data_IF_514433385695
#
_entry.id   IF_514433385695
#
_cell.length_a   1.000
_cell.length_b   1.000
_cell.length_c   1.000
_cell.angle_alpha   90.00
_cell.angle_beta   90.00
_cell.angle_gamma   90.00
#
_symmetry.space_group_name_H-M   'P 1'
#
loop_
_entity.id
_entity.type
_entity.pdbx_description
1 polymer ?
#
# COMPACT_ATOMS: atom_id res chain seq x y z
N UNK A 1 -27.47 -28.26 5.76
CA UNK A 1 -26.64 -27.19 5.56
C UNK A 1 -26.64 -26.14 6.93
N UNK A 2 -25.14 -26.17 7.14
CA UNK A 2 -24.52 -25.81 8.42
C UNK A 2 -23.83 -24.39 8.11
N UNK A 3 -24.51 -23.73 8.38
CA UNK A 3 -23.34 -22.38 7.76
C UNK A 3 -21.91 -22.51 8.38
N UNK A 4 -20.86 -22.51 7.51
CA UNK A 4 -19.24 -22.63 7.89
C UNK A 4 -19.02 -21.20 8.20
N UNK A 5 -19.56 -20.09 9.13
CA UNK A 5 -19.56 -18.78 9.87
C UNK A 5 -19.15 -18.69 10.98
N UNK A 6 -18.06 -19.76 11.81
CA UNK A 6 -18.39 -19.91 13.31
C UNK A 6 -16.96 -20.39 13.46
N UNK A 7 -16.29 -20.87 12.57
CA UNK A 7 -14.63 -21.48 13.00
C UNK A 7 -14.01 -20.30 12.98
N UNK A 8 -13.11 -20.22 14.54
CA UNK A 8 -12.04 -19.19 14.06
C UNK A 8 -11.20 -19.45 13.18
N UNK A 9 -11.35 -18.58 11.93
CA UNK A 9 -10.55 -18.14 10.90
C UNK A 9 -9.06 -17.14 10.77
N UNK A 10 -8.84 -16.95 12.26
CA UNK A 10 -7.75 -15.73 12.27
C UNK A 10 -6.39 -16.47 12.66
N UNK A 11 -6.32 -17.44 12.40
CA UNK A 11 -4.92 -17.75 12.01
C UNK A 11 -4.88 -18.49 11.05
N UNK A 12 -5.82 -18.49 9.67
CA UNK A 12 -5.64 -19.07 8.68
C UNK A 12 -5.07 -17.79 7.30
N UNK A 13 -3.93 -18.39 6.45
CA UNK A 13 -3.75 -17.34 5.83
C UNK A 13 -5.25 -17.64 4.56
N UNK A 14 -4.63 -16.65 3.57
CA UNK A 14 -6.02 -16.21 2.14
C UNK A 14 -4.56 -16.47 1.50
N UNK A 15 -4.92 -17.44 0.58
CA UNK A 15 -4.63 -17.56 -1.02
C UNK A 15 -5.67 -16.82 -1.86
N UNK A 16 -4.42 -16.74 -2.85
CA UNK A 16 -5.50 -16.40 -4.31
C UNK A 16 -4.57 -17.05 -5.69
N UNK A 17 -5.18 -17.25 -6.13
CA UNK A 17 -4.71 -18.15 -7.45
C UNK A 17 -5.37 -17.41 -8.40
N UNK A 18 -4.83 -16.89 -9.72
CA UNK A 18 -5.59 -16.44 -11.06
C UNK A 18 -5.14 -17.52 -11.77
N UNK A 19 -6.48 -17.99 -12.71
CA UNK A 19 -6.36 -18.75 -13.10
C UNK A 19 -7.14 -18.33 -14.99
N UNK A 20 -6.07 -18.71 -15.81
CA UNK A 20 -6.42 -18.59 -17.10
C UNK A 20 -7.44 -20.05 -18.10
N UNK A 21 -8.22 -19.90 -18.52
CA UNK A 21 -9.00 -20.82 -19.10
C UNK A 21 -9.24 -20.61 -21.02
N UNK A 22 -9.21 -21.52 -21.83
CA UNK A 22 -9.21 -20.76 -22.76
C UNK A 22 -10.95 -21.92 -23.41
N UNK A 23 -10.89 -21.83 -24.78
CA UNK A 23 -12.25 -22.37 -24.88
C UNK A 23 -12.20 -23.54 -25.09
N UNK A 24 -11.36 -24.29 -24.91
CA UNK A 24 -10.72 -26.21 -24.76
C UNK A 24 -11.17 -26.57 -23.74
N UNK A 25 -11.01 -25.59 -22.68
CA UNK A 25 -10.82 -26.02 -21.05
C UNK A 25 -9.66 -26.02 -20.41
N UNK A 26 -8.78 -25.94 -21.34
CA UNK A 26 -7.23 -25.88 -20.91
C UNK A 26 -7.20 -24.53 -19.84
N UNK A 27 -6.80 -24.97 -18.47
CA UNK A 27 -6.86 -23.91 -17.54
C UNK A 27 -5.13 -23.58 -17.00
N UNK A 28 -4.67 -22.26 -17.42
CA UNK A 28 -3.74 -22.23 -16.61
C UNK A 28 -3.29 -21.21 -15.21
N UNK A 29 -2.72 -22.01 -14.24
CA UNK A 29 -2.95 -21.57 -12.64
C UNK A 29 -1.29 -20.69 -12.33
N UNK A 30 -1.51 -19.60 -12.46
CA UNK A 30 -0.29 -18.77 -13.01
C UNK A 30 0.98 -18.73 -11.91
N UNK A 31 0.14 -18.58 -10.52
CA UNK A 31 0.50 -18.26 -9.55
C UNK A 31 -0.17 -18.29 -7.81
N UNK A 32 0.40 -19.07 -6.94
CA UNK A 32 -0.19 -18.39 -5.79
C UNK A 32 0.49 -17.50 -5.20
N UNK A 33 -0.92 -16.63 -4.75
CA UNK A 33 -0.30 -15.26 -4.02
C UNK A 33 -0.73 -15.54 -2.57
N UNK A 34 0.39 -14.83 -1.38
CA UNK A 34 -0.39 -14.90 0.05
C UNK A 34 -1.11 -13.71 0.07
N UNK A 35 -2.36 -13.38 0.31
CA UNK A 35 -2.49 -12.07 0.64
C UNK A 35 -2.99 -11.82 2.15
N UNK A 36 -2.84 -12.83 2.99
CA UNK A 36 -2.96 -12.11 4.35
C UNK A 36 -2.90 -11.32 4.79
N UNK A 37 -2.05 -10.56 4.67
CA UNK A 37 -1.89 -9.10 4.78
C UNK A 37 -3.00 -7.79 4.63
N UNK A 38 -3.94 -7.77 5.47
CA UNK A 38 -5.12 -6.65 4.88
C UNK A 38 -5.04 -6.10 6.08
N UNK A 39 -6.01 -5.18 5.98
CA UNK A 39 -6.72 -4.58 7.01
C UNK A 39 -8.12 -4.46 6.63
N UNK A 40 -9.36 -5.34 7.59
CA UNK A 40 -10.79 -5.84 6.66
C UNK A 40 -10.47 -6.59 5.40
N UNK A 41 -11.16 -5.92 4.65
CA UNK A 41 -10.98 -6.65 3.18
C UNK A 41 -9.89 -5.94 2.11
N UNK A 42 -9.13 -4.84 2.56
CA UNK A 42 -8.13 -4.38 1.98
C UNK A 42 -7.09 -4.94 2.01
N UNK A 43 -6.20 -5.64 0.67
CA UNK A 43 -5.11 -6.50 0.61
C UNK A 43 -4.02 -4.76 0.78
N UNK A 44 -2.62 -5.27 1.85
CA UNK A 44 -2.07 -3.80 2.14
C UNK A 44 -0.81 -4.39 1.09
N UNK A 45 -0.18 -5.70 1.41
CA UNK A 45 0.64 -6.53 1.11
C UNK A 45 0.70 -7.82 0.58
N UNK A 46 0.70 -8.36 -0.23
CA UNK A 46 0.99 -9.39 -0.87
C UNK A 46 2.33 -9.77 -1.75
N UNK A 47 2.29 -11.34 -1.23
CA UNK A 47 4.19 -12.12 -1.84
C UNK A 47 3.78 -13.36 -2.90
N UNK A 48 4.18 -13.36 -3.30
CA UNK A 48 4.47 -14.67 -4.00
C UNK A 48 5.87 -15.56 -4.44
N UNK A 49 5.98 -16.64 -4.14
CA UNK A 49 5.13 -17.74 -3.65
C UNK A 49 4.75 -17.51 -2.03
N UNK A 50 3.98 -18.40 -1.72
CA UNK A 50 3.64 -17.81 -0.23
C UNK A 50 5.03 -18.15 0.41
N UNK A 51 4.92 -17.26 1.91
CA UNK A 51 6.50 -17.68 2.53
C UNK A 51 6.04 -19.02 3.44
N UNK A 52 7.01 -20.33 3.52
CA UNK A 52 6.81 -21.35 4.45
C UNK A 52 5.43 -22.17 3.99
N UNK A 53 4.84 -22.18 2.84
CA UNK A 53 4.23 -22.99 2.06
C UNK A 53 5.15 -23.79 1.70
N UNK A 54 4.62 -25.23 1.64
CA UNK A 54 5.62 -26.26 0.79
C UNK A 54 5.41 -26.28 -0.15
N UNK A 55 6.18 -26.61 -1.42
CA UNK A 55 6.54 -26.57 -3.03
C UNK A 55 4.83 -27.62 -2.96
N UNK A 56 4.66 -29.03 -2.54
CA UNK A 56 3.96 -29.71 -2.40
C UNK A 56 2.54 -29.29 -2.15
N UNK A 57 2.20 -28.37 -1.04
CA UNK A 57 0.72 -28.09 -1.01
C UNK A 57 0.50 -26.86 -1.84
N UNK A 58 1.93 -25.90 -2.48
CA UNK A 58 1.45 -24.72 -3.74
C UNK A 58 1.02 -25.68 -4.84
N UNK A 59 2.08 -26.75 -5.32
CA UNK A 59 1.54 -27.42 -6.82
C UNK A 59 -0.05 -28.16 -6.41
N UNK A 60 0.03 -28.29 -4.94
CA UNK A 60 -1.76 -28.96 -4.88
C UNK A 60 -3.12 -27.82 -5.00
N UNK A 61 -2.59 -26.81 -4.65
CA UNK A 61 -3.43 -25.38 -4.71
C UNK A 61 -3.51 -24.86 -6.42
N UNK A 62 -2.67 -24.96 -6.93
CA UNK A 62 -2.63 -24.99 -8.11
C UNK A 62 -3.09 -25.50 -8.97
N UNK A 63 -3.08 -26.88 -8.51
CA UNK A 63 -3.85 -27.70 -9.51
C UNK A 63 -4.94 -27.77 -9.03
N UNK A 64 -5.91 -27.85 -7.90
CA UNK A 64 -6.86 -27.93 -7.15
C UNK A 64 -7.87 -26.36 -8.27
N UNK A 65 -6.72 -25.03 -8.35
CA UNK A 65 -7.27 -24.00 -8.81
C UNK A 65 -8.13 -24.23 -10.49
N UNK A 66 -6.62 -25.26 -11.06
CA UNK A 66 -7.15 -25.09 -12.56
C UNK A 66 -8.25 -26.04 -12.68
N UNK A 67 -8.11 -27.36 -11.50
CA UNK A 67 -9.62 -28.15 -11.95
C UNK A 67 -10.68 -27.18 -11.61
N UNK A 68 -10.99 -26.80 -10.63
CA UNK A 68 -12.00 -25.67 -10.37
C UNK A 68 -12.68 -24.71 -10.99
N UNK A 69 -11.40 -24.43 -11.88
CA UNK A 69 -11.72 -23.36 -13.26
C UNK A 69 -12.28 -23.85 -13.95
N UNK A 70 -12.11 -25.27 -14.07
CA UNK A 70 -13.06 -26.14 -15.86
C UNK A 70 -15.04 -26.13 -15.48
N UNK A 71 -14.84 -25.22 -16.92
CA UNK A 71 -16.40 -24.97 -17.11
C UNK A 71 -16.52 -23.72 -16.69
N UNK A 72 -15.83 -22.76 -15.64
CA UNK A 72 -16.36 -21.66 -15.63
C UNK A 72 -16.23 -20.97 -17.63
N UNK A 73 -16.13 -21.12 -18.48
CA UNK A 73 -15.79 -20.24 -19.49
C UNK A 73 -14.52 -19.92 -19.59
N UNK A 74 -14.72 -19.94 -21.13
CA UNK A 74 -12.84 -18.93 -21.79
C UNK A 74 -12.91 -17.94 -20.75
N UNK A 75 -11.65 -17.55 -20.48
CA UNK A 75 -11.19 -16.52 -19.86
C UNK A 75 -10.66 -16.10 -18.27
N UNK A 76 -10.24 -15.21 -17.90
CA UNK A 76 -9.47 -14.67 -16.60
C UNK A 76 -10.41 -15.48 -15.22
N UNK A 77 -10.05 -15.82 -14.40
CA UNK A 77 -10.76 -16.05 -12.73
C UNK A 77 -9.68 -16.11 -11.88
N UNK A 78 -10.54 -15.74 -10.49
CA UNK A 78 -9.43 -16.32 -9.51
C UNK A 78 -10.24 -17.30 -8.40
N UNK A 79 -9.52 -18.23 -8.08
CA UNK A 79 -9.82 -18.88 -7.33
C UNK A 79 -8.93 -18.49 -5.93
N UNK A 80 -9.89 -18.41 -4.62
CA UNK A 80 -9.60 -17.94 -3.53
C UNK A 80 -9.62 -19.22 -2.10
N UNK A 81 -8.58 -19.38 -1.41
CA UNK A 81 -8.09 -20.23 -0.71
C UNK A 81 -8.16 -19.73 0.71
N UNK A 82 -8.32 -20.53 1.73
CA UNK A 82 -7.99 -20.94 3.40
C UNK A 82 -6.67 -21.47 3.24
N UNK A 83 -5.39 -21.81 3.43
CA UNK A 83 -4.91 -22.23 4.14
C UNK A 83 -4.09 -22.46 5.52
N UNK A 84 -4.18 -23.38 6.10
CA UNK A 84 -4.15 -23.49 7.80
C UNK A 84 -2.85 -23.73 8.27
N UNK A 85 -1.63 -22.66 8.44
CA UNK A 85 -0.07 -22.69 8.03
C UNK A 85 0.48 -24.13 9.60
N UNK A 86 -0.64 -24.69 10.38
CA UNK A 86 0.50 -25.51 11.07
C UNK A 86 -0.24 -26.74 10.40
N UNK A 87 -1.48 -27.30 10.09
CA UNK A 87 -1.87 -28.43 9.50
C UNK A 87 -1.81 -29.03 8.42
N UNK A 88 -1.26 -27.65 7.63
CA UNK A 88 -0.96 -27.19 5.81
C UNK A 88 -2.28 -28.07 5.33
N UNK A 89 -3.44 -27.58 5.46
CA UNK A 89 -5.09 -28.01 5.41
C UNK A 89 -4.96 -26.66 4.14
N UNK A 90 -5.90 -26.81 2.87
CA UNK A 90 -6.23 -25.91 2.37
C UNK A 90 -7.66 -25.77 1.61
N UNK A 91 -8.61 -25.13 2.17
CA UNK A 91 -9.46 -24.83 2.00
C UNK A 91 -10.54 -23.95 0.96
N UNK A 92 -11.02 -24.25 -0.43
CA UNK A 92 -11.57 -23.58 -1.23
C UNK A 92 -12.73 -22.75 -0.66
N UNK A 93 -12.35 -21.31 -1.05
CA UNK A 93 -13.05 -20.11 -0.18
C UNK A 93 -14.50 -19.43 -1.31
N UNK A 94 -13.92 -19.45 -2.31
CA UNK A 94 -14.58 -18.52 -3.39
C UNK A 94 -13.99 -18.81 -4.65
N UNK A 95 -14.62 -18.74 -6.18
CA UNK A 95 -14.11 -17.85 -7.57
C UNK A 95 -14.39 -16.96 -7.94
N UNK A 96 -14.24 -16.11 -8.48
CA UNK A 96 -14.15 -14.85 -8.58
C UNK A 96 -13.76 -15.05 -10.45
N UNK A 97 -14.86 -14.09 -11.19
CA UNK A 97 -14.67 -13.98 -12.55
C UNK A 97 -13.37 -12.71 -12.94
N UNK A 98 -12.62 -12.50 -13.47
CA UNK A 98 -11.52 -11.55 -13.69
C UNK A 98 -10.33 -11.95 -12.81
N UNK A 99 -8.77 -11.05 -13.18
CA UNK A 99 -7.96 -11.47 -12.75
C UNK A 99 -7.97 -10.62 -11.53
N UNK A 100 -7.22 -10.76 -10.13
CA UNK A 100 -6.86 -9.95 -9.46
C UNK A 100 -5.63 -8.55 -9.25
N UNK A 101 -5.99 -7.71 -8.60
CA UNK A 101 -5.33 -6.96 -8.76
C UNK A 101 -3.73 -7.27 -8.25
N UNK A 102 -3.60 -8.00 -7.64
CA UNK A 102 -2.28 -8.60 -7.66
C UNK A 102 -0.98 -9.17 -8.44
N UNK A 103 -1.99 -9.33 -9.73
CA UNK A 103 -2.11 -9.87 -10.66
C UNK A 103 -0.41 -10.05 -11.58
N UNK A 104 0.60 -8.81 -11.15
CA UNK A 104 1.62 -8.12 -11.57
C UNK A 104 2.52 -9.14 -10.90
N UNK A 105 2.14 -9.84 -9.63
CA UNK A 105 2.52 -10.87 -8.80
C UNK A 105 3.37 -11.91 -9.98
N UNK A 106 2.32 -12.47 -10.89
CA UNK A 106 2.60 -13.61 -11.60
C UNK A 106 2.87 -13.46 -12.76
N UNK A 107 3.08 -11.66 -13.30
CA UNK A 107 4.50 -11.49 -14.42
C UNK A 107 4.95 -11.26 -14.27
N UNK A 108 5.61 -10.66 -13.10
CA UNK A 108 6.94 -10.74 -12.58
C UNK A 108 8.16 -12.45 -12.17
N UNK A 109 7.06 -12.88 -11.82
CA UNK A 109 8.01 -14.37 -11.97
C UNK A 109 8.16 -14.81 -12.76
N UNK A 110 6.57 -15.04 -13.93
CA UNK A 110 6.63 -15.97 -14.78
C UNK A 110 7.30 -15.66 -16.29
N UNK A 111 7.20 -14.27 -16.40
CA UNK A 111 7.24 -13.34 -17.30
C UNK A 111 6.24 -13.34 -18.42
N UNK A 112 5.02 -13.94 -17.67
CA UNK A 112 3.62 -13.46 -19.00
C UNK A 112 3.08 -12.69 -18.76
N UNK A 113 2.66 -12.07 -20.07
CA UNK A 113 1.68 -11.04 -20.17
C UNK A 113 0.46 -11.64 -20.01
N UNK A 114 -0.18 -10.74 -19.05
CA UNK A 114 -1.53 -11.12 -18.59
C UNK A 114 -2.60 -10.49 -19.42
N UNK A 115 -1.77 -9.40 -19.87
CA UNK A 115 -3.05 -8.71 -20.43
C UNK A 115 -3.45 -9.09 -21.99
N UNK A 116 -2.22 -9.28 -22.66
CA UNK A 116 -2.04 -10.17 -24.31
C UNK A 116 -2.63 -11.52 -24.38
N UNK A 117 -2.58 -12.51 -23.03
CA UNK A 117 -3.33 -13.25 -22.88
C UNK A 117 -4.84 -13.40 -22.85
N UNK A 118 -4.87 -12.42 -21.87
CA UNK A 118 -6.63 -12.39 -22.14
C UNK A 118 -7.08 -11.87 -23.20
N UNK A 119 -6.72 -10.68 -24.14
CA UNK A 119 -7.02 -10.54 -25.63
C UNK A 119 -6.84 -11.94 -25.94
N UNK A 120 -5.54 -12.77 -26.23
CA UNK A 120 -5.86 -13.75 -27.39
C UNK A 120 -6.88 -15.08 -27.02
N UNK A 121 -7.31 -14.99 -25.70
CA UNK A 121 -8.66 -15.99 -24.68
C UNK A 121 -9.22 -15.55 -25.14
N UNK A 122 -10.15 -14.11 -25.50
CA UNK A 122 -10.93 -13.74 -25.74
C UNK A 122 -11.35 -13.44 -27.05
N UNK A 123 -10.52 -13.96 -28.12
CA UNK A 123 -10.75 -13.98 -29.60
C UNK A 123 -10.71 -15.80 -30.04
N UNK A 124 -10.93 -16.40 -28.92
CA UNK A 124 -11.02 -17.79 -28.74
C UNK A 124 -9.44 -18.71 -29.07
N UNK A 125 -8.34 -17.75 -28.72
CA UNK A 125 -7.38 -18.49 -28.52
C UNK A 125 -7.00 -19.73 -27.53
N UNK A 126 -5.80 -20.81 -27.60
CA UNK A 126 -6.00 -21.37 -26.98
C UNK A 126 -4.51 -21.56 -26.12
N UNK A 127 -4.65 -22.10 -24.90
CA UNK A 127 -3.14 -22.45 -24.29
C UNK A 127 -2.62 -23.38 -24.62
N UNK A 128 -1.39 -23.26 -25.09
CA UNK A 128 -0.40 -24.71 -25.12
C UNK A 128 0.73 -25.06 -24.59
N UNK A 129 0.25 -26.22 -23.54
CA UNK A 129 1.65 -26.67 -22.84
C UNK A 129 1.41 -26.64 -21.44
N UNK A 130 2.54 -26.40 -20.59
CA UNK A 130 2.31 -25.74 -19.42
C UNK A 130 2.59 -24.46 -18.98
N UNK A 131 1.76 -23.57 -18.34
CA UNK A 131 2.47 -22.40 -17.99
C UNK A 131 3.67 -22.59 -17.48
N UNK A 132 4.16 -20.97 -17.73
CA UNK A 132 6.00 -20.92 -17.12
C UNK A 132 5.83 -21.13 -15.47
N UNK A 133 6.80 -21.88 -14.77
CA UNK A 133 6.86 -21.91 -13.71
C UNK A 133 7.46 -20.72 -12.90
N UNK A 134 6.73 -20.05 -11.97
CA UNK A 134 7.38 -18.70 -11.18
C UNK A 134 9.05 -18.87 -11.00
N UNK A 135 9.65 -18.10 -11.23
CA UNK A 135 11.19 -17.92 -10.23
C UNK A 135 11.25 -16.74 -9.90
N UNK A 136 11.79 -17.05 -8.46
CA UNK A 136 12.22 -16.27 -7.74
C UNK A 136 10.96 -15.89 -6.65
N UNK A 137 10.79 -14.49 -5.98
CA UNK A 137 10.37 -14.19 -5.11
C UNK A 137 9.69 -12.53 -5.61
N UNK A 138 8.38 -12.23 -5.43
CA UNK A 138 8.06 -11.04 -5.77
C UNK A 138 6.79 -9.95 -4.47
N UNK A 139 7.01 -9.10 -4.36
CA UNK A 139 5.95 -8.53 -3.54
C UNK A 139 5.11 -7.51 -3.84
N UNK A 140 4.15 -7.05 -3.90
CA UNK A 140 3.36 -5.90 -4.17
C UNK A 140 2.54 -5.51 -2.85
N UNK A 141 2.05 -4.24 -2.60
CA UNK A 141 1.98 -3.23 -1.97
C UNK A 141 0.74 -2.21 -2.71
N UNK A 142 -0.15 -2.04 -1.75
CA UNK A 142 -1.07 -1.00 -2.53
C UNK A 142 -1.40 -0.20 -1.80
N UNK A 143 -0.48 1.34 -2.44
CA UNK A 143 -0.55 2.83 -1.65
C UNK A 143 -1.33 3.40 -1.67
N UNK A 144 -2.38 3.74 -0.98
CA UNK A 144 -3.91 4.72 -0.62
C UNK A 144 -3.86 5.64 -0.34
N UNK A 145 -5.04 6.39 -0.40
CA UNK A 145 -5.55 7.54 -0.05
C UNK A 145 -6.51 7.37 1.00
N UNK A 146 -5.97 6.79 2.03
CA UNK A 146 -6.30 6.12 3.12
C UNK A 146 -5.29 6.95 4.76
N UNK A 147 -5.93 7.08 5.81
CA UNK A 147 -5.60 7.63 6.93
C UNK A 147 -5.85 7.07 8.29
N UNK A 148 -3.84 6.07 8.07
CA UNK A 148 -4.02 5.15 9.39
C UNK A 148 -4.41 5.69 10.80
N UNK A 149 -4.29 7.05 11.22
CA UNK A 149 -4.76 8.11 12.44
C UNK A 149 -5.99 7.82 12.39
N UNK A 150 -7.06 7.88 11.37
CA UNK A 150 -8.52 7.89 11.46
C UNK A 150 -8.61 6.66 10.83
N UNK A 151 -8.08 5.58 11.57
CA UNK A 151 -8.79 4.15 11.50
C UNK A 151 -8.66 3.45 9.86
N UNK A 152 -7.65 4.31 8.78
CA UNK A 152 -7.77 4.02 7.16
C UNK A 152 -8.86 4.35 6.70
N UNK A 153 -9.67 5.24 7.36
CA UNK A 153 -10.25 6.53 6.77
C UNK A 153 -10.33 6.35 5.22
N UNK A 154 -11.07 6.50 4.03
CA UNK A 154 -10.79 6.87 3.22
C UNK A 154 -10.18 9.02 3.09
N UNK A 155 -9.20 9.59 2.34
CA UNK A 155 -8.99 10.93 2.77
C UNK A 155 -8.20 10.84 1.45
N UNK A 156 -8.98 10.90 -0.06
CA UNK A 156 -8.70 11.41 -0.84
C UNK A 156 -8.53 12.96 -0.79
N UNK A 157 -7.35 13.03 -1.36
CA UNK A 157 -7.42 14.97 -1.95
C UNK A 157 -6.17 15.10 -3.37
N UNK A 158 -6.25 16.13 -3.29
CA UNK A 158 -5.81 16.69 -4.82
C UNK A 158 -4.04 16.61 -4.71
N UNK A 159 -3.93 15.40 -5.98
CA UNK A 159 -3.02 14.23 -6.03
C UNK A 159 -1.85 15.60 -6.53
N UNK A 160 -0.66 16.75 -5.44
CA UNK A 160 0.05 18.01 -5.83
C UNK A 160 1.88 17.03 -6.33
N UNK A 161 2.16 16.06 -5.95
CA UNK A 161 3.07 15.23 -6.43
C UNK A 161 2.77 14.02 -6.39
N UNK A 162 3.46 13.44 -7.84
CA UNK A 162 3.52 11.86 -7.28
C UNK A 162 4.84 11.48 -8.49
N UNK A 163 5.54 10.63 -7.84
CA UNK A 163 6.50 10.61 -8.52
C UNK A 163 6.95 9.44 -8.14
N UNK A 164 7.21 8.34 -9.18
CA UNK A 164 7.29 6.96 -9.04
C UNK A 164 8.68 6.31 -8.47
N UNK A 165 8.88 5.39 -8.29
CA UNK A 165 10.27 4.68 -8.00
C UNK A 165 10.46 4.00 -9.32
N UNK A 166 11.47 3.80 -10.01
CA UNK A 166 11.99 3.05 -11.33
C UNK A 166 13.39 2.34 -10.87
N UNK A 167 13.51 1.10 -11.06
CA UNK A 167 14.53 0.48 -11.35
C UNK A 167 14.33 -0.80 -11.58
N UNK A 168 15.42 -2.05 -11.82
CA UNK A 168 15.75 -3.33 -11.79
C UNK A 168 14.58 -4.13 -10.83
N UNK A 169 13.72 -4.76 -11.53
CA UNK A 169 12.63 -5.63 -10.84
C UNK A 169 11.83 -5.01 -10.12
N UNK A 170 11.65 -3.44 -10.67
CA UNK A 170 10.74 -2.72 -9.81
C UNK A 170 9.51 -2.36 -10.64
N UNK A 171 8.25 -2.29 -10.58
CA UNK A 171 7.30 -2.12 -11.44
C UNK A 171 6.29 -1.00 -10.50
N UNK A 172 6.01 -0.04 -10.88
CA UNK A 172 5.17 1.06 -10.08
C UNK A 172 4.00 1.61 -11.02
N UNK A 173 3.00 1.05 -10.61
CA UNK A 173 1.81 1.52 -11.78
C UNK A 173 0.67 2.59 -11.00
N UNK A 174 0.74 3.73 -11.59
CA UNK A 174 -0.03 4.50 -10.83
C UNK A 174 -1.58 4.45 -11.05
N UNK A 175 -2.32 4.65 -10.32
CA UNK A 175 -3.81 4.61 -10.27
C UNK A 175 -4.33 6.18 -10.82
N UNK A 176 -4.00 6.87 -10.69
CA UNK A 176 -4.06 8.72 -10.42
C UNK A 176 -2.80 9.07 -11.51
N UNK A 177 -3.32 10.50 -11.66
CA UNK A 177 -2.44 11.36 -12.05
C UNK A 177 -2.05 12.54 -11.57
N UNK A 178 -0.97 13.03 -11.46
CA UNK A 178 -1.11 14.86 -10.56
C UNK A 178 -2.33 15.95 -11.32
N UNK A 179 -2.80 16.42 -10.56
CA UNK A 179 -3.91 17.31 -10.60
C UNK A 179 -5.44 16.67 -10.68
N UNK A 180 -5.11 15.41 -10.42
CA UNK A 180 -6.47 14.27 -10.35
C UNK A 180 -7.03 14.19 -8.40
N UNK A 181 -7.53 13.95 -8.18
CA UNK A 181 -8.18 12.81 -6.83
C UNK A 181 -8.58 11.60 -6.92
N UNK A 182 -8.29 10.88 -5.97
CA UNK A 182 -9.12 9.28 -6.22
C UNK A 182 -10.01 9.13 -6.07
N UNK A 183 -10.78 8.18 -6.08
CA UNK A 183 -12.75 8.15 -6.00
C UNK A 183 -12.32 8.26 -4.48
N UNK A 184 -12.89 7.76 -3.63
CA UNK A 184 -13.36 7.82 -2.03
C UNK A 184 -13.43 6.23 -2.47
N UNK A 185 -14.40 5.35 -2.91
CA UNK A 185 -14.64 4.26 -3.10
C UNK A 185 -13.43 3.41 -3.36
N UNK A 186 -12.62 3.96 -4.24
CA UNK A 186 -11.16 2.83 -4.44
C UNK A 186 -10.16 4.33 -4.29
N UNK A 187 -9.53 4.55 -2.88
CA UNK A 187 -8.35 5.43 -2.42
C UNK A 187 -6.97 4.73 -3.34
N UNK A 188 -6.85 3.84 -4.16
CA UNK A 188 -5.79 2.98 -4.90
C UNK A 188 -4.91 4.45 -4.83
N UNK A 189 -4.11 4.89 -5.17
CA UNK A 189 -2.71 5.89 -5.42
C UNK A 189 -1.96 5.11 -6.08
N UNK A 190 -1.06 3.94 -5.76
CA UNK A 190 -0.20 3.49 -6.82
C UNK A 190 -0.07 1.77 -6.27
N UNK A 191 -0.20 0.72 -7.05
CA UNK A 191 0.46 -0.65 -6.79
C UNK A 191 2.24 -0.27 -7.15
N UNK A 192 2.61 -1.18 -6.30
CA UNK A 192 4.16 -1.38 -6.66
C UNK A 192 4.93 -2.48 -6.12
N UNK A 193 5.27 -3.16 -7.29
CA UNK A 193 5.59 -4.28 -7.28
C UNK A 193 6.98 -4.91 -7.17
N UNK A 194 7.77 -5.50 -6.51
CA UNK A 194 9.39 -5.90 -6.48
C UNK A 194 9.67 -7.42 -6.63
N UNK A 195 10.06 -7.61 -7.13
CA UNK A 195 10.40 -9.18 -7.76
C UNK A 195 12.14 -9.39 -7.90
N UNK A 196 12.77 -10.39 -7.08
CA UNK A 196 13.81 -10.80 -6.74
C UNK A 196 13.95 -12.22 -7.14
N UNK A 197 15.47 -12.70 -7.29
CA UNK A 197 16.00 -14.14 -6.73
C UNK A 197 15.28 -14.84 -5.85
N UNK A 198 15.10 -14.30 -4.51
CA UNK A 198 14.86 -14.91 -3.18
C UNK A 198 13.83 -13.55 -2.39
N UNK A 199 13.19 -13.83 -1.21
CA UNK A 199 12.07 -12.95 -0.68
C UNK A 199 12.94 -11.59 0.02
N UNK A 200 14.36 -12.34 0.09
CA UNK A 200 15.30 -10.88 1.34
C UNK A 200 15.16 -10.16 0.24
N UNK A 201 15.94 -9.88 -0.90
CA UNK A 201 16.15 -9.13 -1.90
C UNK A 201 15.22 -8.40 -2.57
N UNK A 202 13.62 -9.29 -2.94
CA UNK A 202 12.28 -8.29 -2.99
C UNK A 202 11.71 -7.33 -1.79
N UNK A 203 11.68 -7.95 -0.62
CA UNK A 203 11.13 -7.26 0.12
C UNK A 203 12.48 -5.95 0.49
N UNK A 204 13.80 -5.99 0.34
CA UNK A 204 14.43 -5.07 0.56
C UNK A 204 14.59 -4.23 -0.99
N UNK A 205 14.43 -4.44 -2.03
CA UNK A 205 14.06 -3.55 -3.52
C UNK A 205 12.13 -3.11 -3.03
N UNK A 206 11.56 -3.96 -2.76
CA UNK A 206 9.93 -3.37 -2.30
C UNK A 206 10.41 -1.81 -1.32
N UNK A 207 11.22 -1.75 -0.32
CA UNK A 207 11.36 -1.11 0.89
C UNK A 207 12.05 -0.12 -0.04
N UNK A 208 13.31 0.11 -0.47
CA UNK A 208 13.73 0.76 -1.35
C UNK A 208 12.57 1.84 -2.59
N UNK A 209 11.87 0.76 -3.29
CA UNK A 209 10.51 1.46 -3.80
C UNK A 209 9.78 2.33 -3.45
N UNK A 210 9.34 2.11 -2.34
CA UNK A 210 8.57 3.09 -1.36
C UNK A 210 8.63 4.02 -0.94
N UNK A 211 10.32 4.18 -0.45
CA UNK A 211 11.06 4.95 -0.28
C UNK A 211 10.84 5.86 -0.91
N UNK A 212 11.60 5.71 -2.33
CA UNK A 212 11.68 6.56 -3.18
C UNK A 212 10.30 7.11 -4.34
N UNK A 213 9.65 6.49 -3.46
CA UNK A 213 8.11 6.73 -4.39
C UNK A 213 7.31 8.34 -3.40
N UNK A 214 7.13 8.98 -4.12
CA UNK A 214 6.95 10.64 -3.10
C UNK A 214 4.87 10.88 -3.97
N UNK A 215 4.53 10.51 -2.81
CA UNK A 215 3.31 11.25 -3.28
C UNK A 215 2.61 12.31 -1.80
N UNK A 216 2.25 13.26 -2.44
CA UNK A 216 1.51 14.86 -1.93
C UNK A 216 0.25 14.57 -1.98
N UNK A 217 -0.70 14.11 -1.41
CA UNK A 217 -1.87 15.08 -1.37
C UNK A 217 -2.01 15.93 -0.63
N UNK A 218 -2.96 17.17 -1.41
CA UNK A 218 -3.27 18.11 -0.76
C UNK A 218 -4.88 17.96 -0.09
N UNK A 219 -4.96 18.21 1.10
CA UNK A 219 -6.10 17.93 1.99
C UNK A 219 -6.60 16.31 1.94
N UNK A 220 -5.16 15.55 1.67
CA UNK A 220 -5.72 13.98 2.13
C UNK A 220 -4.87 13.92 2.59
N UNK A 221 -4.54 11.95 2.67
CA UNK A 221 -4.11 11.51 3.45
C UNK A 221 -3.38 10.23 3.20
N UNK A 222 -2.58 9.75 3.22
CA UNK A 222 -1.78 8.37 2.84
C UNK A 222 -1.43 7.01 3.51
N UNK A 223 -1.42 6.11 3.46
CA UNK A 223 -0.93 5.08 4.16
C UNK A 223 0.45 4.64 3.89
N UNK A 224 1.40 5.21 3.18
CA UNK A 224 2.51 5.47 2.70
C UNK A 224 3.54 5.08 4.04
N UNK A 225 3.36 6.19 5.42
CA UNK A 225 4.32 5.95 6.54
C UNK A 225 4.02 4.52 7.23
N UNK A 226 2.48 4.09 7.48
CA UNK A 226 2.50 2.53 7.70
C UNK A 226 2.66 1.77 6.88
N UNK A 227 2.72 1.70 5.81
CA UNK A 227 3.36 0.45 4.83
C UNK A 227 5.00 0.65 4.89
N UNK A 228 5.60 1.90 5.43
CA UNK A 228 6.98 1.89 5.28
C UNK A 228 7.25 1.34 6.67
N UNK A 229 6.46 1.16 8.24
CA UNK A 229 7.05 0.96 8.99
C UNK A 229 6.35 -0.74 9.19
N UNK A 230 5.74 -1.18 8.37
CA UNK A 230 5.11 -2.86 8.47
C UNK A 230 6.02 -3.88 7.89
N UNK A 231 6.72 -2.89 6.75
CA UNK A 231 7.14 -3.53 5.64
C UNK A 231 8.64 -4.46 6.74
N UNK A 232 9.38 -3.20 7.45
CA UNK A 232 10.43 -2.89 8.69
C UNK A 232 10.05 -4.40 9.90
N UNK A 233 8.80 -4.71 9.64
CA UNK A 233 8.69 -5.46 11.02
C UNK A 233 9.43 -6.94 10.77
N UNK A 234 9.46 -7.55 12.15
CA UNK A 234 10.05 -8.75 12.47
C UNK A 234 8.72 -10.29 11.30
N UNK A 235 7.81 -10.19 11.92
CA UNK A 235 6.21 -10.79 11.07
C UNK A 235 6.39 -10.40 9.86
N UNK A 236 6.99 -9.48 8.73
CA UNK A 236 7.15 -9.49 7.51
C UNK A 236 8.65 -10.06 7.09
N UNK A 237 9.15 -9.55 7.70
CA UNK A 237 10.95 -10.05 7.28
C UNK A 237 11.42 -11.30 7.38
N UNK A 238 10.53 -12.05 8.55
CA UNK A 238 11.30 -13.31 8.69
C UNK A 238 9.77 -14.51 9.08
N UNK A 239 9.19 -14.16 9.95
CA UNK A 239 8.19 -14.91 10.06
C UNK A 239 7.28 -15.49 9.49
N UNK A 240 6.76 -14.49 8.52
CA UNK A 240 5.54 -14.36 7.65
C UNK A 240 4.39 -14.03 9.54
N UNK A 241 3.28 -13.14 8.43
CA UNK A 241 2.48 -12.43 9.85
C UNK A 241 0.91 -13.28 9.63
N UNK A 242 0.65 -14.00 10.59
CA UNK A 242 -0.88 -13.96 10.84
C UNK A 242 -1.97 -13.52 10.61
N UNK A 243 -3.49 -14.24 9.75
CA UNK A 243 -4.31 -12.90 9.18
C UNK A 243 -4.85 -12.23 10.56
N UNK A 244 -5.15 -11.23 10.38
CA UNK A 244 -6.09 -10.40 11.20
C UNK A 244 -5.17 -9.74 12.20
N UNK A 245 -3.60 -10.01 11.77
CA UNK A 245 -2.30 -9.04 12.77
C UNK A 245 -2.36 -7.67 12.99
N UNK A 246 -2.39 -7.32 11.41
CA UNK A 246 -3.01 -5.79 10.57
C UNK A 246 -4.37 -5.02 11.77
N UNK A 247 -5.31 -5.92 11.79
CA UNK A 247 -6.21 -5.31 12.74
C UNK A 247 -6.19 -5.20 14.03
N UNK A 248 -5.50 -6.39 14.60
CA UNK A 248 -4.97 -6.22 15.94
C UNK A 248 -4.08 -5.08 16.42
N UNK A 249 -3.06 -5.25 15.47
CA UNK A 249 -2.54 -3.69 15.66
C UNK A 249 -2.84 -2.42 15.77
N UNK A 250 -4.15 -2.53 14.85
CA UNK A 250 -5.15 -0.64 14.56
C UNK A 250 -5.24 -0.88 16.23
N UNK A 251 -6.01 -2.06 16.65
CA UNK A 251 -6.97 -2.43 17.75
C UNK A 251 -5.97 -1.57 18.90
N UNK A 252 -4.86 -2.28 18.93
CA UNK A 252 -3.65 -1.27 20.26
C UNK A 252 -3.47 -0.32 19.90
N UNK A 253 -3.61 0.49 18.68
CA UNK A 253 -3.12 1.71 18.43
C UNK A 253 -1.39 1.76 18.28
N UNK A 254 -0.84 0.42 18.04
CA UNK A 254 0.39 0.24 17.62
C UNK A 254 1.04 0.23 16.20
N UNK A 255 0.33 0.75 15.09
CA UNK A 255 0.35 0.57 13.75
C UNK A 255 0.67 2.68 13.72
N UNK A 256 0.59 3.07 14.43
CA UNK A 256 1.29 4.40 14.02
C UNK A 256 2.60 4.57 13.78
N UNK A 257 3.18 5.04 12.87
CA UNK A 257 4.78 5.00 12.92
C UNK A 257 5.07 5.97 13.72
N UNK A 258 5.94 6.16 14.59
CA UNK A 258 6.54 7.46 15.59
C UNK A 258 8.05 7.90 14.81
N UNK A 259 8.38 7.81 13.58
CA UNK A 259 9.46 8.06 12.81
C UNK A 259 9.13 9.12 12.03
N UNK A 260 9.87 10.65 12.21
CA UNK A 260 9.52 11.57 11.37
C UNK A 260 8.59 12.58 12.32
N UNK A 261 7.87 12.22 13.61
CA UNK A 261 6.92 12.96 13.82
C UNK A 261 7.70 14.38 14.60
N UNK A 262 8.87 14.42 15.16
CA UNK A 262 9.61 15.67 15.45
C UNK A 262 10.02 16.73 14.29
N UNK A 263 10.33 15.99 13.27
CA UNK A 263 10.98 16.64 12.33
C UNK A 263 9.65 17.41 11.49
N UNK A 264 7.96 16.42 11.80
CA UNK A 264 6.80 17.01 11.07
C UNK A 264 6.40 18.19 11.80
N UNK A 265 6.93 17.96 13.35
CA UNK A 265 6.42 18.87 14.28
C UNK A 265 6.79 20.51 13.91
N UNK A 266 8.28 20.35 13.67
CA UNK A 266 9.30 21.30 13.54
C UNK A 266 9.01 21.74 11.99
N UNK A 267 8.73 21.22 11.30
CA UNK A 267 8.33 21.44 9.51
C UNK A 267 6.61 22.31 9.52
N UNK A 268 5.84 21.85 10.30
CA UNK A 268 4.47 22.43 10.30
C UNK A 268 4.88 24.13 11.26
N UNK A 269 5.47 23.66 12.38
CA UNK A 269 5.91 25.28 13.20
C UNK A 269 6.57 26.03 12.13
N UNK A 270 7.18 25.99 11.65
CA UNK A 270 8.15 26.68 10.27
C UNK A 270 6.98 27.12 9.73
N UNK A 271 6.30 26.05 8.82
CA UNK A 271 4.97 26.70 7.74
C UNK A 271 4.08 27.90 8.26
N UNK A 272 4.02 27.12 9.54
CA UNK A 272 3.06 28.21 10.09
C UNK A 272 3.37 29.47 10.38
N UNK A 273 4.36 29.60 10.86
CA UNK A 273 5.18 30.99 10.98
C UNK A 273 5.41 31.61 9.79
N UNK A 274 5.69 30.91 8.87
CA UNK A 274 5.67 31.66 7.37
C UNK A 274 4.85 32.10 6.76
N UNK A 275 3.31 31.75 7.17
CA UNK A 275 2.14 31.28 6.30
C UNK A 275 1.40 33.23 7.16
N UNK A 276 2.02 32.95 8.54
CA UNK A 276 1.98 34.10 9.66
C UNK A 276 2.84 35.04 9.00
N UNK A 277 3.80 35.20 9.00
CA UNK A 277 4.50 36.64 8.28
C UNK A 277 4.50 36.92 7.36
N UNK A 278 3.79 36.39 6.12
CA UNK A 278 3.65 36.81 4.65
C UNK A 278 1.95 37.35 4.66
N UNK A 279 1.16 36.86 5.66
CA UNK A 279 -0.01 37.49 5.29
C UNK A 279 0.24 39.16 6.47
N UNK A 280 1.61 39.25 7.55
CA UNK A 280 1.53 40.27 8.32
C UNK A 280 2.39 41.36 7.34
N UNK A 281 3.48 41.22 6.35
CA UNK A 281 4.01 41.41 5.13
C UNK A 281 2.83 41.75 4.30
N UNK A 282 2.13 41.38 3.94
CA UNK A 282 0.89 41.73 2.85
C UNK A 282 -0.08 43.08 3.79
N UNK A 283 -0.42 42.56 4.84
CA UNK A 283 -0.97 43.81 5.55
C UNK A 283 -0.30 44.96 5.67
N UNK A 284 1.08 44.46 6.22
CA UNK A 284 2.01 46.36 6.22
C UNK A 284 2.25 46.63 4.32
N UNK A 285 2.42 45.93 3.74
CA UNK A 285 2.22 47.08 2.16
C UNK A 285 1.06 47.37 1.50
N UNK A 286 -0.04 46.88 1.90
CA UNK A 286 -1.03 46.95 2.07
C UNK A 286 -1.91 48.45 2.88
N UNK A 287 -1.06 48.68 4.29
CA UNK A 287 -1.06 49.77 4.83
C UNK A 287 -0.42 50.90 4.41
N UNK A 288 0.88 50.55 4.05
CA UNK A 288 1.34 51.36 3.52
C UNK A 288 0.97 52.48 2.24
N UNK A 289 0.79 51.11 1.53
CA UNK A 289 -0.28 51.72 0.09
C UNK A 289 -1.12 52.96 0.54
N UNK A 290 -1.80 53.12 2.20
CA UNK A 290 -2.69 53.94 2.28
C UNK A 290 -1.77 55.01 3.58
N UNK A 291 -0.73 55.54 2.86
CA UNK A 291 0.05 56.05 4.10
C UNK A 291 0.18 56.18 5.50
N UNK A 292 -0.49 55.08 5.84
CA UNK A 292 -0.44 54.64 7.58
C UNK A 292 0.17 52.92 7.31
N UNK A 293 1.67 52.33 7.38
CA UNK A 293 2.12 51.38 7.66
C UNK A 293 2.22 51.03 9.06
N UNK A 294 2.04 49.70 9.72
CA UNK A 294 1.91 49.54 10.91
C UNK A 294 2.81 48.08 11.11
N UNK A 295 4.00 48.01 12.20
CA UNK A 295 4.24 46.95 12.38
C UNK A 295 4.35 46.10 13.59
N UNK A 296 4.12 45.43 13.42
CA UNK A 296 4.18 44.49 14.89
C UNK A 296 5.33 44.61 15.33
N UNK A 297 5.27 44.95 16.99
CA UNK A 297 6.57 45.21 17.87
C UNK A 297 7.00 43.85 18.21
N UNK A 298 6.24 42.72 18.38
CA UNK A 298 6.63 41.49 18.60
C UNK A 298 7.84 40.78 17.59
N UNK A 299 8.59 40.22 18.67
CA UNK A 299 9.85 39.65 18.16
C UNK A 299 9.65 37.94 18.07
N UNK A 300 9.56 37.23 17.01
CA UNK A 300 9.10 35.96 17.11
C UNK A 300 7.51 35.85 17.20
N UNK A 301 6.59 34.63 17.44
CA UNK A 301 5.18 34.07 17.15
C UNK A 301 5.08 33.05 18.03
N UNK A 302 4.29 33.12 18.48
CA UNK A 302 4.08 31.32 19.77
C UNK A 302 2.85 31.20 18.55
N UNK A 303 2.91 29.70 18.64
CA UNK A 303 2.39 28.80 17.67
C UNK A 303 1.95 27.91 18.65
N UNK A 304 0.81 27.48 18.33
CA UNK A 304 0.16 26.01 19.11
C UNK A 304 -0.23 24.82 18.11
N UNK A 305 0.68 23.62 18.01
CA UNK A 305 -0.10 22.26 17.28
C UNK A 305 -0.32 21.38 18.05
N UNK A 306 -1.00 21.14 17.93
CA UNK A 306 -1.72 19.39 18.06
C UNK A 306 -1.18 17.86 17.01
N UNK A 307 -0.84 17.40 18.47
CA UNK A 307 -0.64 16.38 17.42
C UNK A 307 -0.86 14.65 18.50
N UNK A 308 -1.90 14.28 17.81
CA UNK A 308 -2.05 12.85 18.19
C UNK A 308 -2.87 13.49 19.78
N UNK A 309 -3.71 14.79 19.84
CA UNK A 309 -4.28 14.91 21.13
C UNK A 309 -3.24 15.66 22.02
N UNK A 310 -2.27 15.71 21.64
CA UNK A 310 -1.08 16.28 22.52
C UNK A 310 -0.70 17.64 22.10
N UNK A 311 -1.06 18.64 23.04
CA UNK A 311 -0.75 20.12 22.65
C UNK A 311 0.94 20.65 22.76
N UNK A 312 1.38 21.59 21.64
CA UNK A 312 2.70 21.80 21.45
C UNK A 312 3.20 23.17 21.62
N UNK A 313 3.39 23.72 22.56
CA UNK A 313 3.65 25.33 22.20
C UNK A 313 5.20 25.61 21.54
N UNK A 314 5.25 25.94 20.45
CA UNK A 314 6.21 26.86 19.58
C UNK A 314 6.61 28.51 19.67
N UNK A 315 7.77 28.60 20.22
CA UNK A 315 7.98 30.15 20.22
C UNK A 315 8.96 30.25 19.06
N UNK A 316 8.53 30.49 17.47
CA UNK A 316 9.51 30.77 16.85
C UNK A 316 9.70 32.40 16.33
N UNK A 317 11.44 31.85 15.83
CA UNK A 317 12.21 33.32 15.65
C UNK A 317 12.68 32.87 14.19
N UNK A 318 12.73 33.66 13.21
CA UNK A 318 13.15 34.02 12.29
C UNK A 318 14.55 34.48 12.57
N UNK A 319 16.00 34.01 12.69
CA UNK A 319 16.92 34.79 12.95
C UNK A 319 17.53 35.39 11.16
N UNK A 320 17.40 34.74 10.01
CA UNK A 320 17.95 35.11 8.52
C UNK A 320 16.45 34.55 7.96
N UNK A 321 17.09 34.94 6.79
CA UNK A 321 16.29 34.11 5.54
C UNK A 321 16.28 32.21 5.91
N UNK A 322 16.82 31.90 5.60
CA UNK A 322 16.95 30.78 5.80
C UNK A 322 17.18 29.78 7.27
N UNK A 323 17.56 30.81 8.63
CA UNK A 323 17.74 30.21 9.59
C UNK A 323 16.50 30.53 10.71
N UNK A 324 16.02 29.59 11.55
CA UNK A 324 14.89 29.85 12.40
C UNK A 324 15.83 29.23 13.62
N UNK A 325 14.54 30.10 14.83
CA UNK A 325 15.48 29.42 16.11
C UNK A 325 13.66 29.08 16.41
N UNK A 326 13.91 27.33 17.63
CA UNK A 326 12.30 27.42 17.82
C UNK A 326 12.59 27.08 19.64
N UNK A 327 12.35 27.83 20.52
CA UNK A 327 12.02 27.34 21.63
C UNK A 327 10.57 26.30 21.97
N UNK A 328 10.56 25.24 22.80
CA UNK A 328 9.62 24.51 22.93
C UNK A 328 8.96 24.14 23.93
N UNK A 329 7.93 24.73 24.41
CA UNK A 329 7.43 24.98 26.14
C UNK A 329 7.97 25.39 27.26
N UNK A 330 8.67 26.28 26.20
CA UNK A 330 9.74 27.45 27.09
C UNK A 330 11.16 26.99 27.32
N UNK A 331 11.83 25.80 26.64
CA UNK A 331 13.20 25.35 26.33
C UNK A 331 13.72 25.60 25.33
#
# INVERSE_FOLDING_TARGET
MTNVDDADTTHLRRLMVPVLVDVHGTAWATAVFDVTLRHRDHVLVAEAPPHGLSMDVEKTVRATAAGLAQGSGAGPLTVHFLADPRTGEVRFQKKEAGLPAESTLAETLTGLDLASLQHHLAHGGSLSGEPPEPRGHAFQICLSARDPEAGFAPRPGLVEVLRLAAGPGLCAEAAVEEGTAPAEADPLLVRLTAGARNRTEALARLQNGLARTTVVLRGGATDKAFLTEILDRPEISHAGAEAGWVDRLVERGEHLSPRGLRGALVAAALAAYDAELDQAKAGFYGAAQRGRPEVSKEVGRTLELRLRGHLYAFRVHRLDPALYRLDVDGT
#
